data_IF_222866573245
#
_entry.id   IF_222866573245
#
_cell.length_a   1.000
_cell.length_b   1.000
_cell.length_c   1.000
_cell.angle_alpha   90.00
_cell.angle_beta   90.00
_cell.angle_gamma   90.00
#
_symmetry.space_group_name_H-M   'P 1'
#
loop_
_entity.id
_entity.type
_entity.pdbx_description
1 polymer ?
#
# COMPACT_ATOMS: atom_id res chain seq x y z
N UNK A 1 -1.53 4.41 -13.58
CA UNK A 1 -1.77 4.59 -12.19
C UNK A 1 -3.17 5.02 -12.25
N UNK A 2 -3.73 3.81 -11.54
CA UNK A 2 -5.41 3.61 -11.68
C UNK A 2 -5.10 5.49 -10.53
N UNK A 3 -5.98 6.29 -10.81
CA UNK A 3 -6.47 7.59 -10.39
C UNK A 3 -6.96 7.14 -9.27
N UNK A 4 -7.84 6.64 -8.78
CA UNK A 4 -8.65 6.25 -7.32
C UNK A 4 -7.77 5.60 -6.59
N UNK A 5 -6.46 5.38 -6.51
CA UNK A 5 -5.94 4.83 -5.20
C UNK A 5 -5.50 6.15 -4.26
N UNK A 6 -5.35 7.13 -5.30
CA UNK A 6 -4.90 8.41 -4.71
C UNK A 6 -6.15 9.23 -3.89
N UNK A 7 -7.22 8.98 -4.77
CA UNK A 7 -8.57 9.43 -3.95
C UNK A 7 -8.58 8.76 -2.65
N UNK A 8 -8.26 7.79 -2.36
CA UNK A 8 -9.19 6.92 -1.27
C UNK A 8 -7.94 7.42 -0.31
N UNK A 9 -6.51 7.09 -0.32
CA UNK A 9 -5.42 8.00 0.43
C UNK A 9 -5.97 9.69 0.78
N UNK A 10 -6.23 10.35 -0.25
CA UNK A 10 -6.69 11.94 0.03
C UNK A 10 -7.63 11.88 1.05
N UNK A 11 -8.63 10.62 1.00
CA UNK A 11 -9.84 10.40 2.18
C UNK A 11 -9.10 10.51 2.86
N UNK A 12 -8.48 9.67 3.11
CA UNK A 12 -7.40 9.04 4.25
C UNK A 12 -7.08 10.15 5.21
N UNK A 13 -6.38 10.54 4.25
CA UNK A 13 -5.39 12.09 5.21
C UNK A 13 -6.40 12.84 5.69
N UNK A 14 -7.62 13.32 4.96
CA UNK A 14 -8.63 14.61 5.14
C UNK A 14 -9.36 13.83 6.39
N UNK A 15 -9.61 12.58 6.44
CA UNK A 15 -9.97 12.48 7.59
C UNK A 15 -9.20 12.63 8.58
N UNK A 16 -8.19 11.99 8.66
CA UNK A 16 -6.89 12.01 9.58
C UNK A 16 -7.01 13.94 10.24
N UNK A 17 -6.87 14.43 9.04
CA UNK A 17 -6.66 16.30 9.52
C UNK A 17 -8.01 16.50 10.11
N UNK A 18 -9.27 16.04 9.85
CA UNK A 18 -10.59 16.44 11.23
C UNK A 18 -10.33 15.98 12.18
N UNK A 19 -10.14 14.48 12.12
CA UNK A 19 -10.01 13.81 13.62
C UNK A 19 -8.89 14.81 14.62
N UNK A 20 -7.51 15.28 13.84
CA UNK A 20 -6.49 16.08 14.61
C UNK A 20 -6.72 17.61 14.66
N UNK A 21 -7.37 17.90 13.98
CA UNK A 21 -7.61 19.39 13.85
C UNK A 21 -9.08 19.88 14.18
N UNK A 22 -10.06 19.08 14.11
CA UNK A 22 -11.71 19.41 13.93
C UNK A 22 -12.44 20.22 14.97
N UNK A 23 -11.48 20.58 16.10
CA UNK A 23 -12.15 21.14 16.66
C UNK A 23 -11.51 23.05 16.29
N UNK A 24 -10.51 23.35 15.83
CA UNK A 24 -9.71 24.09 15.55
C UNK A 24 -10.09 25.22 14.39
N UNK A 25 -10.09 23.95 13.46
CA UNK A 25 -10.27 24.18 11.90
C UNK A 25 -11.36 23.86 11.07
N UNK A 26 -12.55 23.61 11.76
CA UNK A 26 -13.59 23.14 11.70
C UNK A 26 -14.16 22.86 10.00
N UNK A 27 -14.60 24.39 9.56
CA UNK A 27 -14.66 24.44 8.49
C UNK A 27 -13.97 24.19 7.10
N UNK A 28 -12.32 24.50 7.34
CA UNK A 28 -11.40 24.04 6.44
C UNK A 28 -11.59 22.09 6.21
N UNK A 29 -11.77 22.14 7.60
CA UNK A 29 -11.31 20.64 7.55
C UNK A 29 -12.63 20.21 6.47
N UNK A 30 -13.95 20.60 6.87
CA UNK A 30 -15.07 20.41 6.14
C UNK A 30 -14.51 20.91 4.77
N UNK A 31 -14.66 21.78 4.27
CA UNK A 31 -13.90 22.31 3.01
C UNK A 31 -13.20 21.23 2.33
N UNK A 32 -12.22 20.57 3.45
CA UNK A 32 -11.11 19.74 2.08
C UNK A 32 -11.75 18.54 2.09
N UNK A 33 -12.76 17.76 2.70
CA UNK A 33 -12.99 16.68 2.92
C UNK A 33 -14.24 16.82 1.77
N UNK A 34 -14.82 18.21 1.93
CA UNK A 34 -16.51 18.54 0.59
C UNK A 34 -15.35 18.45 -0.72
N UNK A 35 -14.58 19.19 -0.74
CA UNK A 35 -13.26 19.44 -1.72
C UNK A 35 -13.04 17.89 -2.49
N UNK A 36 -12.46 16.77 -1.86
CA UNK A 36 -11.97 15.42 -2.12
C UNK A 36 -12.91 14.69 -2.42
N UNK A 37 -14.60 14.93 -1.84
CA UNK A 37 -15.38 13.69 -2.32
C UNK A 37 -15.98 14.56 -3.70
N UNK A 38 -16.47 15.76 -4.05
CA UNK A 38 -16.32 16.32 -5.17
C UNK A 38 -15.66 16.10 -5.97
N UNK A 39 -14.35 15.86 -6.14
CA UNK A 39 -13.37 15.92 -6.71
C UNK A 39 -13.16 14.22 -7.17
N UNK A 40 -13.56 13.78 -6.23
CA UNK A 40 -14.03 11.96 -6.47
C UNK A 40 -15.02 11.34 -7.80
N UNK A 41 -16.24 12.47 -6.67
CA UNK A 41 -17.50 12.11 -7.79
C UNK A 41 -17.03 12.77 -9.26
N UNK A 42 -16.61 13.70 -9.38
CA UNK A 42 -16.37 14.35 -10.65
C UNK A 42 -15.22 13.48 -11.30
N UNK A 43 -14.13 12.68 -10.92
CA UNK A 43 -13.91 11.99 -11.37
C UNK A 43 -14.36 10.40 -12.11
N UNK A 44 -14.99 10.54 -11.24
CA UNK A 44 -15.72 9.00 -11.44
C UNK A 44 -16.55 8.95 -12.44
N UNK A 45 -17.79 10.19 -12.49
CA UNK A 45 -18.42 10.45 -13.40
C UNK A 45 -18.54 11.28 -14.64
N UNK A 46 -17.44 12.43 -14.67
CA UNK A 46 -16.85 12.91 -16.12
C UNK A 46 -15.78 12.21 -16.66
N UNK A 47 -15.82 10.58 -16.71
CA UNK A 47 -14.37 9.98 -17.69
C UNK A 47 -15.53 9.49 -18.96
N UNK A 48 -14.75 10.02 -20.24
CA UNK A 48 -15.33 9.39 -21.59
C UNK A 48 -15.82 7.82 -21.08
N UNK A 49 -16.63 7.84 -21.81
CA UNK A 49 -17.16 6.00 -21.91
C UNK A 49 -15.47 5.50 -22.39
N UNK A 50 -14.54 5.51 -23.24
CA UNK A 50 -13.80 4.68 -23.55
C UNK A 50 -12.30 4.57 -22.49
N UNK A 51 -12.52 5.76 -21.81
CA UNK A 51 -11.85 5.91 -20.01
C UNK A 51 -12.68 4.97 -19.69
N UNK A 52 -13.69 4.46 -19.29
CA UNK A 52 -14.77 3.71 -18.56
C UNK A 52 -13.87 2.00 -18.71
N UNK A 53 -14.36 1.55 -20.24
CA UNK A 53 -13.79 0.78 -20.25
C UNK A 53 -12.64 0.21 -20.40
N UNK A 54 -11.79 0.83 -20.57
CA UNK A 54 -10.07 0.86 -20.45
C UNK A 54 -9.60 0.73 -18.85
N UNK A 55 -10.37 1.22 -18.24
CA UNK A 55 -10.46 1.29 -16.41
C UNK A 55 -11.13 0.31 -15.95
N UNK A 56 -12.15 0.15 -16.88
CA UNK A 56 -12.63 -1.39 -16.21
C UNK A 56 -12.03 -2.76 -16.47
N UNK A 57 -11.15 -2.15 -17.66
CA UNK A 57 -10.49 -3.61 -18.21
C UNK A 57 -9.48 -4.03 -17.28
N UNK A 58 -8.90 -2.66 -16.93
CA UNK A 58 -7.48 -2.68 -15.95
C UNK A 58 -7.94 -3.53 -14.22
N UNK A 59 -9.38 -2.95 -13.96
CA UNK A 59 -10.12 -3.62 -12.81
C UNK A 59 -10.32 -4.96 -12.78
N UNK A 60 -10.60 -5.21 -13.63
CA UNK A 60 -10.91 -6.96 -14.11
C UNK A 60 -9.48 -7.49 -13.85
N UNK A 61 -8.27 -7.28 -14.90
CA UNK A 61 -6.77 -7.75 -14.38
C UNK A 61 -6.77 -7.71 -12.93
N UNK A 62 -6.64 -6.33 -12.40
CA UNK A 62 -5.77 -6.54 -10.84
C UNK A 62 -6.82 -7.09 -10.08
N UNK A 63 -8.24 -7.01 -10.12
CA UNK A 63 -8.31 -8.21 -9.50
C UNK A 63 -8.27 -10.02 -9.58
N UNK A 64 -8.24 -10.18 -10.38
CA UNK A 64 -7.14 -11.46 -11.06
C UNK A 64 -6.26 -11.82 -10.23
N UNK A 65 -5.12 -10.89 -10.76
CA UNK A 65 -3.77 -10.63 -9.91
C UNK A 65 -4.35 -11.02 -7.95
N UNK A 66 -4.94 -9.89 -7.88
CA UNK A 66 -5.17 -10.25 -6.17
C UNK A 66 -5.83 -10.99 -5.56
N UNK A 67 -6.84 -11.66 -6.43
CA UNK A 67 -7.50 -13.48 -5.87
C UNK A 67 -6.05 -14.21 -6.19
N UNK A 68 -5.73 -14.53 -7.51
CA UNK A 68 -4.93 -15.84 -7.49
C UNK A 68 -3.59 -15.41 -7.29
N UNK A 69 -2.98 -14.29 -7.51
CA UNK A 69 -1.67 -14.24 -6.86
C UNK A 69 -1.57 -13.66 -6.15
N UNK A 70 -2.40 -13.00 -5.25
CA UNK A 70 -2.17 -12.20 -4.23
C UNK A 70 -2.57 -12.95 -2.83
N UNK A 71 -4.23 -13.25 -3.24
CA UNK A 71 -4.75 -13.70 -1.74
C UNK A 71 -4.44 -15.70 -1.91
N UNK A 72 -4.91 -16.84 -3.13
CA UNK A 72 -5.33 -17.65 -3.06
C UNK A 72 -3.80 -18.47 -2.95
N UNK A 73 -2.65 -17.85 -3.90
CA UNK A 73 -1.30 -18.18 -3.68
C UNK A 73 -0.70 -18.44 -2.16
N UNK A 74 -0.91 -17.32 -1.02
CA UNK A 74 -0.46 -17.20 0.37
C UNK A 74 -1.51 -17.69 1.36
N UNK A 75 -2.68 -18.19 0.92
CA UNK A 75 -3.71 -19.28 1.68
C UNK A 75 -3.26 -20.51 1.96
N UNK A 76 -3.24 -21.09 3.05
CA UNK A 76 -3.06 -22.24 3.48
C UNK A 76 -4.01 -23.07 3.22
N UNK A 77 -5.17 -22.76 3.03
CA UNK A 77 -6.32 -23.55 2.45
C UNK A 77 -7.23 -22.75 1.14
N UNK A 78 -6.22 -22.69 -0.22
CA UNK A 78 -6.78 -21.86 -0.96
C UNK A 78 -8.64 -22.57 -2.02
N UNK A 79 -8.53 -23.95 -1.61
CA UNK A 79 -10.15 -23.76 -1.69
C UNK A 79 -10.92 -23.29 -0.90
N UNK A 80 -10.87 -23.42 0.35
CA UNK A 80 -11.67 -22.89 1.65
C UNK A 80 -11.26 -21.08 1.27
N UNK A 81 -10.37 -20.74 0.43
CA UNK A 81 -10.39 -19.25 0.24
C UNK A 81 -11.27 -18.96 -0.94
N UNK A 82 -11.33 -19.80 -1.83
CA UNK A 82 -12.12 -19.85 -2.94
C UNK A 82 -13.27 -19.78 -3.00
N UNK A 83 -14.00 -20.55 -1.91
CA UNK A 83 -15.42 -20.95 -1.72
C UNK A 83 -15.45 -19.47 -1.01
N UNK A 84 -14.61 -19.38 0.08
CA UNK A 84 -15.37 -17.74 0.92
C UNK A 84 -15.51 -16.71 0.22
N UNK A 85 -14.70 -16.55 -1.03
CA UNK A 85 -14.82 -15.89 -1.83
C UNK A 85 -15.95 -15.48 -3.10
N UNK A 86 -16.84 -16.94 -2.96
CA UNK A 86 -17.62 -16.99 -3.78
C UNK A 86 -17.64 -17.93 -5.18
N UNK A 87 -16.44 -18.22 -5.34
CA UNK A 87 -15.65 -19.06 -6.41
C UNK A 87 -15.95 -20.44 -6.40
N UNK A 88 -15.75 -21.18 -7.42
CA UNK A 88 -15.74 -22.67 -7.41
C UNK A 88 -14.28 -23.30 -7.02
N UNK A 89 -14.41 -24.31 -5.74
CA UNK A 89 -13.06 -24.66 -4.83
C UNK A 89 -12.06 -24.75 -6.31
N UNK A 90 -12.62 -25.22 -7.59
CA UNK A 90 -10.98 -25.76 -8.34
C UNK A 90 -10.60 -24.40 -9.07
N UNK A 91 -10.88 -23.57 -8.32
CA UNK A 91 -10.05 -21.80 -8.73
C UNK A 91 -8.99 -21.49 -7.67
N UNK A 92 -9.11 -22.76 -6.90
CA UNK A 92 -7.24 -23.03 -6.24
C UNK A 92 -6.21 -23.35 -7.06
N UNK A 93 -6.60 -23.68 -8.14
CA UNK A 93 -5.79 -24.62 -9.13
C UNK A 93 -5.07 -22.67 -9.60
N UNK A 94 -5.43 -21.74 -9.71
CA UNK A 94 -4.95 -21.03 -10.29
C UNK A 94 -4.14 -19.82 -9.49
N UNK A 95 -3.97 -20.51 -8.08
CA UNK A 95 -2.80 -19.94 -6.95
C UNK A 95 -1.55 -19.69 -7.84
N UNK A 96 -0.94 -18.39 -7.95
CA UNK A 96 -0.30 -18.21 -8.29
C UNK A 96 0.05 -17.95 -9.75
N UNK A 97 -0.97 -17.61 -10.68
CA UNK A 97 -1.28 -17.42 -11.71
C UNK A 97 -1.59 -15.89 -12.25
N UNK A 98 -1.02 -15.13 -12.54
CA UNK A 98 -1.38 -14.00 -12.73
C UNK A 98 -1.93 -13.91 -14.23
N UNK A 99 -3.25 -12.31 -14.03
CA UNK A 99 -3.94 -12.15 -15.25
C UNK A 99 -2.94 -12.14 -16.53
N UNK A 100 -1.56 -11.62 -16.56
CA UNK A 100 -1.13 -11.04 -17.78
C UNK A 100 -0.92 -12.81 -18.44
N UNK A 101 -0.52 -14.17 -17.33
CA UNK A 101 -0.55 -15.91 -18.42
C UNK A 101 -1.88 -15.79 -19.44
N UNK A 102 -3.43 -15.05 -18.51
CA UNK A 102 -4.11 -15.45 -19.59
C UNK A 102 -4.16 -14.88 -20.42
N UNK A 103 -4.04 -13.38 -20.34
CA UNK A 103 -4.18 -12.44 -21.38
C UNK A 103 -3.61 -12.58 -22.80
N UNK A 104 -2.16 -13.86 -22.30
CA UNK A 104 -1.34 -13.48 -23.87
C UNK A 104 -1.18 -15.41 -24.28
N UNK A 105 -2.34 -15.86 -23.73
CA UNK A 105 -2.84 -17.16 -23.77
C UNK A 105 -1.72 -18.43 -23.66
N UNK A 106 -0.82 -17.74 -22.46
CA UNK A 106 -0.21 -18.92 -21.68
C UNK A 106 -0.70 -20.10 -20.52
N UNK A 107 -1.82 -19.77 -20.49
CA UNK A 107 -2.46 -20.57 -19.55
C UNK A 107 -4.22 -20.30 -19.65
N UNK A 108 -4.71 -21.42 -19.24
CA UNK A 108 -6.36 -21.02 -19.54
C UNK A 108 -6.87 -20.98 -18.64
N UNK A 109 -8.14 -19.53 -18.45
CA UNK A 109 -8.09 -19.40 -16.91
C UNK A 109 -9.69 -19.67 -17.37
N UNK A 110 -9.76 -20.81 -16.03
CA UNK A 110 -10.71 -22.21 -16.03
C UNK A 110 -11.99 -21.20 -15.22
N UNK A 111 -11.39 -19.77 -14.25
CA UNK A 111 -12.64 -19.36 -13.45
C UNK A 111 -12.43 -17.84 -13.92
N UNK A 112 -13.24 -17.14 -15.09
CA UNK A 112 -13.56 -16.25 -15.61
C UNK A 112 -14.04 -15.17 -15.08
N UNK A 113 -15.36 -16.01 -14.36
CA UNK A 113 -15.61 -15.18 -13.07
C UNK A 113 -14.98 -13.72 -11.68
N UNK A 114 -13.66 -14.64 -11.56
CA UNK A 114 -13.11 -13.92 -10.66
C UNK A 114 -12.83 -12.40 -10.94
N UNK A 115 -12.98 -12.16 -12.18
CA UNK A 115 -12.96 -10.72 -12.50
C UNK A 115 -13.97 -9.46 -12.23
N UNK A 116 -15.32 -10.57 -11.90
CA UNK A 116 -16.39 -9.93 -11.22
C UNK A 116 -16.64 -10.17 -9.57
N UNK A 117 -15.93 -10.49 -9.32
CA UNK A 117 -15.12 -10.36 -7.51
C UNK A 117 -15.54 -9.23 -6.80
N UNK A 118 -16.38 -9.30 -6.01
CA UNK A 118 -16.17 -7.79 -5.27
C UNK A 118 -15.63 -7.50 -4.04
N UNK A 119 -14.95 -6.55 -4.11
CA UNK A 119 -13.78 -6.38 -3.05
C UNK A 119 -14.32 -6.11 -1.54
N UNK A 120 -16.08 -6.24 -1.19
CA UNK A 120 -15.96 -6.67 -0.42
C UNK A 120 -15.99 -8.01 0.11
N UNK A 121 -15.99 -8.99 -0.66
CA UNK A 121 -15.71 -10.41 -0.47
C UNK A 121 -14.00 -10.65 0.58
N UNK A 122 -13.52 -9.82 -0.02
CA UNK A 122 -11.67 -9.60 0.44
C UNK A 122 -12.20 -9.65 2.19
N UNK A 123 -13.18 -8.70 2.27
CA UNK A 123 -13.40 -7.99 3.24
C UNK A 123 -14.17 -9.18 4.25
N UNK A 124 -14.39 -9.95 3.91
CA UNK A 124 -15.77 -11.15 4.31
C UNK A 124 -14.52 -11.97 4.58
N UNK A 125 -13.32 -12.64 3.65
CA UNK A 125 -12.22 -13.06 3.83
C UNK A 125 -11.39 -12.92 5.01
N UNK A 126 -11.40 -11.53 5.03
CA UNK A 126 -10.19 -11.50 6.59
C UNK A 126 -10.75 -11.57 7.50
N UNK A 127 -12.17 -11.58 7.63
CA UNK A 127 -12.82 -11.74 8.98
C UNK A 127 -12.90 -13.41 9.04
N UNK A 128 -13.20 -13.90 8.08
CA UNK A 128 -13.24 -15.89 7.79
C UNK A 128 -11.82 -16.35 8.06
N UNK A 129 -11.13 -15.83 7.20
CA UNK A 129 -9.57 -16.30 7.10
C UNK A 129 -8.32 -15.20 7.84
N UNK A 130 -8.35 -14.93 8.79
CA UNK A 130 -7.37 -13.24 9.01
C UNK A 130 -5.74 -13.99 8.77
N UNK A 131 -5.61 -15.31 9.10
CA UNK A 131 -4.25 -15.92 8.66
C UNK A 131 -4.09 -15.59 7.09
N UNK A 132 -4.65 -15.81 6.44
CA UNK A 132 -4.41 -15.78 5.18
C UNK A 132 -4.57 -14.59 4.73
N UNK A 133 -5.05 -13.32 5.14
CA UNK A 133 -4.83 -12.04 5.20
C UNK A 133 -3.46 -11.67 5.22
N UNK A 134 -3.53 -11.89 6.68
CA UNK A 134 -1.58 -11.74 7.74
C UNK A 134 -0.75 -12.39 6.42
N UNK A 135 -0.66 -13.86 5.86
CA UNK A 135 -0.13 -14.11 5.43
C UNK A 135 0.50 -13.44 3.57
N UNK A 136 -0.82 -13.00 2.86
CA UNK A 136 -0.94 -11.96 2.01
C UNK A 136 -0.07 -11.10 2.09
N UNK A 137 -0.44 -9.97 3.11
CA UNK A 137 0.25 -9.26 3.72
C UNK A 137 1.85 -9.18 4.00
N UNK A 138 2.04 -10.25 4.94
CA UNK A 138 3.16 -10.15 4.98
C UNK A 138 4.66 -10.66 3.24
N UNK A 139 3.79 -11.51 2.55
CA UNK A 139 4.25 -11.40 1.80
C UNK A 139 4.32 -10.07 0.60
N UNK A 140 3.36 -9.58 0.64
CA UNK A 140 3.20 -8.22 -0.11
C UNK A 140 4.47 -7.18 0.84
N UNK A 141 4.30 -7.29 1.98
CA UNK A 141 5.64 -6.39 2.77
C UNK A 141 6.94 -6.86 2.21
N UNK A 142 7.40 -8.27 2.02
CA UNK A 142 8.47 -8.67 1.69
C UNK A 142 8.67 -8.76 0.12
N UNK A 143 7.93 -8.46 -0.73
CA UNK A 143 8.14 -7.40 -1.91
C UNK A 143 7.96 -6.10 -2.12
N UNK A 144 8.17 -5.40 -0.96
CA UNK A 144 8.65 -4.12 -0.86
C UNK A 144 10.61 -4.25 -1.26
N UNK A 145 10.62 -5.24 -0.04
CA UNK A 145 12.27 -5.17 -0.32
C UNK A 145 13.60 -4.69 -1.16
N UNK A 146 13.20 -5.23 -2.09
CA UNK A 146 13.87 -5.03 -3.62
C UNK A 146 13.77 -3.16 -4.16
N UNK A 147 12.61 -2.83 -3.43
CA UNK A 147 12.29 -0.98 -3.65
C UNK A 147 13.08 -0.33 -3.10
N UNK A 148 14.11 -0.21 -2.19
CA UNK A 148 14.44 0.23 -1.70
C UNK A 148 15.84 0.44 -2.50
N UNK A 149 16.15 -0.57 -3.45
CA UNK A 149 16.93 -0.57 -4.43
C UNK A 149 16.67 0.54 -5.48
N UNK A 150 15.45 0.59 -5.74
CA UNK A 150 14.70 1.70 -6.95
C UNK A 150 15.21 2.79 -7.39
N UNK A 151 15.58 3.63 -6.03
CA UNK A 151 15.91 5.20 -6.06
C UNK A 151 16.82 5.56 -6.83
N UNK A 152 17.81 4.57 -7.52
CA UNK A 152 18.30 5.03 -9.38
C UNK A 152 17.18 4.30 -10.06
N UNK A 153 16.25 3.48 -10.22
CA UNK A 153 15.79 3.17 -11.53
C UNK A 153 14.42 3.96 -11.95
N UNK A 154 14.68 5.37 -10.98
CA UNK A 154 13.66 5.95 -11.18
C UNK A 154 13.73 6.97 -12.09
N UNK A 155 15.37 6.76 -12.73
CA UNK A 155 15.52 7.88 -13.44
C UNK A 155 16.83 6.42 -15.11
N UNK A 156 16.14 5.44 -15.20
CA UNK A 156 16.32 4.56 -16.07
C UNK A 156 17.36 5.00 -17.56
N UNK A 157 17.07 6.24 -17.78
CA UNK A 157 18.15 7.17 -18.68
C UNK A 157 19.91 7.25 -18.31
N UNK A 158 19.48 7.72 -17.03
CA UNK A 158 21.31 7.22 -16.09
C UNK A 158 21.94 6.43 -15.44
N UNK A 159 20.62 5.21 -15.04
CA UNK A 159 21.25 4.28 -14.48
C UNK A 159 22.64 3.41 -15.43
N UNK A 160 22.72 3.76 -16.76
CA UNK A 160 24.24 3.10 -17.17
C UNK A 160 25.16 4.22 -16.97
N UNK A 161 24.99 5.41 -16.22
CA UNK A 161 26.20 6.27 -16.43
C UNK A 161 26.56 6.12 -14.68
N UNK A 162 25.84 5.49 -13.78
CA UNK A 162 25.97 5.66 -12.07
C UNK A 162 27.05 4.06 -11.84
N UNK A 163 28.20 4.51 -11.59
CA UNK A 163 28.84 3.12 -11.16
C UNK A 163 28.48 2.19 -10.32
N UNK A 164 28.52 0.88 -10.21
CA UNK A 164 28.19 -0.10 -9.67
C UNK A 164 28.32 0.26 -8.02
N UNK A 165 29.67 1.06 -7.80
CA UNK A 165 30.04 1.32 -6.63
C UNK A 165 29.38 2.19 -5.54
N UNK A 166 28.49 2.93 -6.66
CA UNK A 166 27.57 4.22 -6.19
C UNK A 166 26.49 3.51 -5.16
N UNK A 167 25.61 2.56 -5.70
CA UNK A 167 24.90 1.47 -5.63
C UNK A 167 25.32 0.56 -3.99
N UNK A 168 26.60 0.20 -4.08
CA UNK A 168 27.01 -0.77 -2.90
C UNK A 168 27.17 0.45 -1.93
N UNK A 169 27.29 1.35 -1.44
CA UNK A 169 27.54 2.39 -0.38
C UNK A 169 26.03 3.09 -0.17
N UNK A 170 24.77 3.20 -0.65
CA UNK A 170 24.12 3.21 -0.46
C UNK A 170 23.10 2.91 0.65
N UNK A 171 23.00 3.85 2.13
CA UNK A 171 21.75 3.04 2.98
C UNK A 171 20.34 2.19 2.45
N UNK A 172 20.12 2.27 0.95
CA UNK A 172 18.94 1.76 0.10
C UNK A 172 19.46 0.51 -0.07
N UNK A 173 21.17 0.22 -0.30
CA UNK A 173 21.66 -1.26 -0.67
C UNK A 173 21.42 -1.99 0.24
N UNK A 174 21.67 -1.55 1.25
CA UNK A 174 21.80 -2.33 3.06
C UNK A 174 20.14 -3.15 3.00
N UNK A 175 19.36 -1.95 2.77
CA UNK A 175 17.93 -2.62 3.30
C UNK A 175 17.67 -3.25 2.41
N UNK A 176 17.34 -3.66 0.57
CA UNK A 176 17.72 -4.89 -0.25
C UNK A 176 18.43 -5.87 -0.19
N UNK A 177 20.21 -5.67 0.33
CA UNK A 177 21.08 -7.18 0.69
C UNK A 177 20.14 -7.34 2.43
N UNK A 178 19.55 -6.46 2.61
CA UNK A 178 19.23 -6.79 4.76
C UNK A 178 18.76 -8.81 4.55
N UNK A 179 19.21 -9.38 5.54
CA UNK A 179 18.58 -10.33 5.47
C UNK A 179 17.00 -10.29 5.72
N UNK A 180 16.16 -11.44 5.78
CA UNK A 180 14.52 -11.42 5.96
C UNK A 180 13.96 -10.95 6.76
N UNK A 181 14.90 -11.44 8.13
CA UNK A 181 14.61 -11.71 9.58
C UNK A 181 14.54 -9.61 9.97
N UNK A 182 16.08 -9.16 9.63
CA UNK A 182 16.82 -7.98 9.76
C UNK A 182 15.46 -6.81 9.40
N UNK A 183 15.25 -7.03 7.66
CA UNK A 183 14.04 -6.25 6.95
C UNK A 183 12.66 -6.47 7.84
N UNK A 184 12.43 -7.66 7.96
CA UNK A 184 11.46 -7.66 8.92
C UNK A 184 10.69 -6.85 10.43
N UNK A 185 12.50 -7.21 10.74
CA UNK A 185 12.00 -6.57 11.91
C UNK A 185 12.30 -5.02 12.13
N UNK A 186 12.81 -4.32 11.03
CA UNK A 186 12.88 -3.00 10.62
C UNK A 186 11.19 -2.70 10.40
N UNK A 187 10.40 -3.24 9.55
CA UNK A 187 9.21 -3.19 9.30
C UNK A 187 8.39 -3.13 10.64
N UNK A 188 8.48 -4.44 11.26
CA UNK A 188 8.21 -4.11 12.69
C UNK A 188 8.32 -2.80 14.03
N UNK A 189 9.42 -2.46 13.75
CA UNK A 189 9.89 -0.98 14.43
C UNK A 189 8.88 -0.04 13.55
N UNK A 190 9.00 0.02 12.46
CA UNK A 190 8.32 1.31 11.55
C UNK A 190 7.18 1.34 12.01
N UNK A 191 6.52 -0.08 11.93
CA UNK A 191 4.78 -0.60 12.67
C UNK A 191 4.37 0.25 13.99
N UNK A 192 5.79 -0.19 15.05
CA UNK A 192 5.58 0.33 16.31
C UNK A 192 5.35 1.34 16.49
N UNK A 193 6.81 2.75 15.60
CA UNK A 193 6.63 3.89 16.17
C UNK A 193 5.99 4.65 15.24
N UNK A 194 5.04 4.17 14.06
CA UNK A 194 3.86 5.21 13.36
C UNK A 194 2.37 5.04 14.35
N UNK A 195 2.41 3.80 14.82
CA UNK A 195 1.14 3.63 15.79
C UNK A 195 1.77 4.14 17.15
N UNK A 196 2.13 4.02 17.68
CA UNK A 196 2.55 5.40 19.30
C UNK A 196 2.72 6.57 19.07
N UNK A 197 3.41 7.36 17.38
CA UNK A 197 3.14 8.41 17.01
C UNK A 197 1.96 8.59 16.73
N UNK A 198 0.72 7.74 16.25
CA UNK A 198 -0.35 8.39 16.22
C UNK A 198 -1.37 8.40 17.36
N UNK A 199 -1.23 7.36 18.34
CA UNK A 199 -1.83 7.44 19.94
C UNK A 199 -1.45 8.71 20.41
N UNK A 200 0.25 9.03 20.40
CA UNK A 200 0.55 10.20 21.21
C UNK A 200 -0.15 11.29 20.71
N UNK A 201 -0.19 11.57 18.85
CA UNK A 201 -1.05 12.35 18.39
C UNK A 201 -2.24 12.81 18.77
N UNK A 202 -2.66 11.70 19.59
CA UNK A 202 -4.20 11.84 19.92
C UNK A 202 -4.44 12.74 21.68
N UNK A 203 -3.15 12.74 21.98
CA UNK A 203 -3.12 13.28 23.33
C UNK A 203 -3.07 14.88 23.32
N UNK A 204 -3.47 15.70 23.87
CA UNK A 204 -3.38 17.21 24.26
C UNK A 204 -1.73 17.69 23.93
N UNK A 205 -0.68 17.39 24.41
CA UNK A 205 0.77 17.65 24.35
C UNK A 205 0.97 17.04 22.57
N UNK A 206 0.45 15.81 22.53
CA UNK A 206 1.04 15.45 21.04
C UNK A 206 0.68 15.87 19.76
N UNK A 207 -0.55 17.15 20.15
CA UNK A 207 -1.57 17.39 19.12
C UNK A 207 -0.65 18.53 17.68
N UNK A 208 0.33 19.07 19.25
CA UNK A 208 1.22 20.56 18.07
C UNK A 208 2.44 19.83 18.28
N UNK A 209 2.95 18.46 17.66
CA UNK A 209 3.88 17.44 18.11
C UNK A 209 4.12 17.33 16.54
N UNK A 210 4.91 18.18 15.79
CA UNK A 210 5.19 17.69 14.48
C UNK A 210 6.26 16.63 13.82
N UNK A 211 6.94 16.07 14.84
CA UNK A 211 7.89 15.11 14.59
C UNK A 211 6.76 13.98 14.68
N UNK A 212 5.78 13.78 15.59
CA UNK A 212 4.56 13.08 15.86
C UNK A 212 4.06 12.84 14.74
N UNK A 213 3.19 13.69 13.99
CA UNK A 213 2.02 13.80 12.43
C UNK A 213 3.44 13.19 11.16
N UNK A 214 4.69 13.97 11.47
CA UNK A 214 5.44 13.11 10.26
C UNK A 214 5.99 11.76 10.35
N UNK A 215 6.23 11.70 11.60
CA UNK A 215 5.92 9.63 11.84
C UNK A 215 4.83 8.70 11.70
N UNK A 216 3.62 9.26 11.83
CA UNK A 216 2.05 8.69 12.08
C UNK A 216 2.09 8.91 10.24
N UNK A 217 1.96 9.72 10.14
CA UNK A 217 1.80 10.31 8.62
C UNK A 217 2.45 9.49 7.49
N UNK A 218 3.84 9.04 7.90
CA UNK A 218 4.96 8.75 7.32
C UNK A 218 4.74 7.06 6.60
N UNK A 219 4.14 6.53 8.27
CA UNK A 219 3.90 5.16 8.53
C UNK A 219 2.31 5.09 7.82
N UNK A 220 1.57 5.49 7.89
CA UNK A 220 0.57 5.75 6.92
C UNK A 220 0.51 5.75 5.46
N UNK A 221 1.74 6.33 5.08
CA UNK A 221 1.82 5.88 3.51
C UNK A 221 2.15 5.08 2.87
N UNK A 222 3.39 4.35 4.05
CA UNK A 222 3.92 3.13 3.90
C UNK A 222 3.04 1.80 4.11
N UNK A 223 2.48 2.11 4.89
CA UNK A 223 1.43 0.71 5.25
C UNK A 223 0.43 1.33 3.85
N UNK A 224 -0.25 2.11 3.53
CA UNK A 224 -1.54 2.07 2.18
C UNK A 224 -0.53 1.78 1.23
N UNK A 225 0.56 2.30 0.80
CA UNK A 225 1.22 1.52 -0.43
C UNK A 225 1.62 0.39 -0.68
N UNK A 226 1.94 -1.19 0.94
CA UNK A 226 1.93 -2.20 0.51
C UNK A 226 0.44 -2.23 0.84
N UNK A 227 -0.59 -1.79 1.37
CA UNK A 227 -1.91 -2.25 1.53
C UNK A 227 -2.62 -2.27 -0.12
N UNK A 228 -2.26 -1.19 -1.11
CA UNK A 228 -2.83 -0.61 -1.93
C UNK A 228 -2.43 -1.67 -3.14
N UNK A 229 -1.38 -2.06 -3.18
CA UNK A 229 -0.23 -3.21 -3.90
C UNK A 229 -0.90 -4.50 -4.48
N UNK A 230 -0.73 -4.77 -3.01
CA UNK A 230 -1.78 -6.32 -2.24
C UNK A 230 -3.14 -6.04 -2.75
N UNK A 231 -4.19 -5.76 -2.50
CA UNK A 231 -5.29 -5.20 -2.53
C UNK A 231 -5.91 -4.62 -3.72
N UNK A 232 -4.88 -4.03 -4.19
CA UNK A 232 -4.91 -3.19 -6.03
C UNK A 232 -4.42 -3.62 -6.84
N UNK A 233 -3.57 -4.36 -7.17
CA UNK A 233 -3.27 -5.54 -8.20
C UNK A 233 -2.45 -6.61 -7.57
N UNK A 234 -2.52 -7.04 -6.65
CA UNK A 234 -1.68 -8.50 -6.44
C UNK A 234 -0.33 -8.46 -6.17
N UNK A 235 0.39 -7.59 -5.80
CA UNK A 235 1.66 -7.25 -6.22
C UNK A 235 2.36 -7.19 -7.47
N UNK A 236 1.66 -7.02 -8.45
CA UNK A 236 2.21 -7.30 -9.67
C UNK A 236 3.01 -6.04 -10.15
N UNK A 237 2.88 -4.60 -9.41
CA UNK A 237 3.31 -3.79 -9.39
C UNK A 237 3.65 -2.80 -8.87
N UNK A 238 4.52 -3.47 -7.36
CA UNK A 238 4.61 -3.03 -6.75
C UNK A 238 5.53 -1.90 -6.35
N UNK A 239 6.55 -1.83 -7.67
CA UNK A 239 7.02 -0.66 -7.62
C UNK A 239 6.47 0.88 -8.75
N UNK A 240 5.55 0.83 -8.78
CA UNK A 240 4.34 2.14 -8.94
C UNK A 240 3.71 2.35 -7.63
N UNK A 241 3.72 1.72 -6.98
CA UNK A 241 3.27 1.97 -5.73
C UNK A 241 4.22 2.59 -4.53
N UNK A 242 5.42 2.78 -4.93
CA UNK A 242 6.92 3.01 -4.40
C UNK A 242 7.00 4.68 -4.32
N UNK A 243 6.14 4.97 -5.50
CA UNK A 243 6.48 6.59 -5.71
C UNK A 243 5.46 7.07 -4.03
N UNK A 244 4.73 6.20 -3.43
CA UNK A 244 4.26 6.85 -2.46
C UNK A 244 5.11 6.48 -1.15
N UNK A 245 5.23 4.78 -0.76
CA UNK A 245 6.04 4.23 0.02
C UNK A 245 7.38 5.05 0.08
N UNK A 246 8.05 5.73 -0.75
CA UNK A 246 9.52 6.11 -0.61
C UNK A 246 9.64 7.18 0.30
N UNK A 247 8.21 8.62 0.10
CA UNK A 247 8.28 9.60 0.61
C UNK A 247 7.51 9.14 1.91
N UNK A 248 6.93 8.26 2.56
CA UNK A 248 6.18 7.91 3.50
C UNK A 248 7.21 7.31 4.60
N UNK A 249 8.57 6.63 4.06
CA UNK A 249 9.37 5.82 4.40
C UNK A 249 10.15 6.80 4.91
N UNK A 250 10.82 8.11 4.11
CA UNK A 250 11.52 9.29 4.75
C UNK A 250 11.08 10.18 5.65
N UNK A 251 9.71 10.44 5.55
CA UNK A 251 8.74 11.22 6.36
C UNK A 251 8.44 10.62 8.00
N UNK A 252 8.83 9.30 8.02
CA UNK A 252 8.96 9.12 9.15
C UNK A 252 10.22 8.66 9.89
N UNK A 253 11.38 8.36 9.17
CA UNK A 253 12.67 8.42 9.86
C UNK A 253 13.35 9.85 10.27
N UNK A 254 12.21 10.63 9.27
CA UNK A 254 13.05 12.09 9.48
C UNK A 254 12.44 12.67 10.83
N UNK A 255 10.93 12.13 10.89
CA UNK A 255 10.56 12.23 12.37
C UNK A 255 10.56 12.09 13.08
N UNK A 256 11.20 10.59 13.44
CA UNK A 256 11.76 9.92 14.41
C UNK A 256 13.21 10.40 14.76
N UNK A 257 13.90 11.02 13.84
CA UNK A 257 15.06 11.58 14.13
C UNK A 257 14.88 13.20 15.01
N UNK A 258 13.71 13.76 14.03
CA UNK A 258 13.85 15.17 14.80
C UNK A 258 12.95 15.08 16.28
N UNK A 259 12.25 13.87 16.32
CA UNK A 259 11.59 13.84 17.62
C UNK A 259 12.82 12.88 18.88
N UNK A 260 13.81 12.11 18.36
CA UNK A 260 14.45 12.29 19.13
C UNK A 260 15.68 13.23 19.90
N UNK A 261 15.89 14.22 18.80
CA UNK A 261 16.92 15.58 19.02
C UNK A 261 16.02 16.10 19.95
N UNK A 262 14.63 16.74 19.86
CA UNK A 262 13.40 17.01 20.56
C UNK A 262 13.91 16.97 21.98
N UNK A 263 13.88 15.66 22.14
CA UNK A 263 14.05 14.90 23.43
C UNK A 263 15.09 15.10 24.67
N UNK A 264 16.67 15.25 23.49
CA UNK A 264 17.57 15.43 24.05
C UNK A 264 17.80 17.07 24.43
N UNK A 265 17.42 17.86 23.64
CA UNK A 265 17.47 19.05 24.46
C UNK A 265 16.83 19.46 25.27
N UNK A 266 15.24 18.75 25.50
CA UNK A 266 14.73 19.13 26.24
C UNK A 266 15.22 18.62 27.77
N UNK A 267 16.13 17.77 27.40
CA UNK A 267 16.63 16.88 29.00
C UNK A 267 17.96 17.91 29.47
N UNK A 268 18.05 18.26 28.36
CA UNK A 268 19.56 19.50 29.05
C UNK A 268 19.02 20.77 29.82
#
# INVERSE_FOLDING_TARGET
FSNQQYFYLAIVLAAAFVLFNGRQYRLHSAAMLCAVLVASLCHSYLRPAQSQEFYAGIDRVNRTDTIFYGVLMHSSKPEEAAVSLGLRPECAQMAGIGAHAFNHGLKENICPEVASISRLKLLNLAVQQPATIAKTLLAGTEAYQPVYGFFPQLYPHHASELSPGMYASSPSSLMVSAPRGLYLGMVAVMAVLAAGAFIYALLPRGRQSLWAHAIWIGGLLCFYSIFSSVFGDGMVEVERHAAVFLPGFILLWLGALFGLLDRLHAAR
#
